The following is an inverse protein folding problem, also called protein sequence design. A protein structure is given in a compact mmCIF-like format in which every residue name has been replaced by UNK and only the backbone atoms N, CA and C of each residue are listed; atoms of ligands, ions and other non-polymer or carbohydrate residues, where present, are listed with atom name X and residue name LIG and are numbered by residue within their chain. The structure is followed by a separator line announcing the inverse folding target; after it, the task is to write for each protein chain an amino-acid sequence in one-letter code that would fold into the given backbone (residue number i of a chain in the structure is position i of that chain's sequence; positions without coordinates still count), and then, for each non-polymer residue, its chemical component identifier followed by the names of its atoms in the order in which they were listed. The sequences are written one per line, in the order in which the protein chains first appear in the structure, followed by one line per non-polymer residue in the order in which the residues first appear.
data_IF_884936688826
#
_entry.id   IF_884936688826
#
_cell.length_a   1.000
_cell.length_b   1.000
_cell.length_c   1.000
_cell.angle_alpha   90.00
_cell.angle_beta   90.00
_cell.angle_gamma   90.00
#
_symmetry.space_group_name_H-M   'P 1'
#
loop_
_entity.id
_entity.type
_entity.pdbx_description
1 polymer ?
#
# COMPACT_ATOMS: atom_id res chain seq x y z
N UNK A 1 31.78 23.65 4.06
CA UNK A 1 30.91 24.48 4.25
C UNK A 1 30.06 23.42 2.92
N UNK A 2 30.25 22.76 1.86
CA UNK A 2 30.11 21.92 0.77
C UNK A 2 28.37 20.79 1.23
N UNK A 3 28.78 20.37 2.86
CA UNK A 3 28.37 19.39 3.64
C UNK A 3 26.72 19.72 3.93
N UNK A 4 27.15 21.11 4.23
CA UNK A 4 25.77 21.57 5.15
C UNK A 4 24.59 21.97 3.77
N UNK A 5 24.92 22.12 2.70
CA UNK A 5 23.64 22.58 1.70
C UNK A 5 22.91 21.24 1.01
N UNK A 6 23.11 19.84 1.92
CA UNK A 6 22.18 18.98 1.79
C UNK A 6 21.31 18.61 2.92
N UNK A 7 20.80 19.24 3.82
CA UNK A 7 20.17 19.79 5.15
C UNK A 7 19.19 20.51 4.40
N UNK A 8 18.28 20.08 3.97
CA UNK A 8 16.87 20.55 4.24
C UNK A 8 16.61 21.33 5.76
N UNK A 9 17.10 23.25 5.69
CA UNK A 9 16.56 23.82 6.94
C UNK A 9 15.25 23.68 7.07
N UNK A 10 14.08 22.75 7.58
CA UNK A 10 13.30 23.04 8.22
C UNK A 10 13.00 24.12 9.19
N UNK A 11 12.35 25.04 8.84
CA UNK A 11 11.82 26.52 10.09
C UNK A 11 11.06 25.48 10.55
N UNK A 12 11.07 26.47 12.24
CA UNK A 12 10.45 26.09 13.37
C UNK A 12 8.84 26.03 13.04
N UNK A 13 8.41 27.20 12.36
CA UNK A 13 7.28 27.50 11.99
C UNK A 13 6.45 26.32 10.89
N UNK A 14 7.25 25.76 10.19
CA UNK A 14 7.38 24.75 9.35
C UNK A 14 7.20 23.64 10.06
N UNK A 15 7.93 23.34 10.58
CA UNK A 15 7.72 21.97 11.86
C UNK A 15 6.45 22.24 12.86
N UNK A 16 5.98 23.08 13.45
CA UNK A 16 4.80 23.33 14.48
C UNK A 16 3.51 22.98 13.87
N UNK A 17 3.56 23.52 12.48
CA UNK A 17 2.32 23.10 11.28
C UNK A 17 2.12 22.13 11.05
N UNK A 18 3.51 21.53 10.68
CA UNK A 18 3.49 20.03 10.19
C UNK A 18 2.74 18.86 11.29
N UNK A 19 3.06 19.61 12.66
CA UNK A 19 3.12 18.58 13.55
C UNK A 19 1.38 18.77 14.24
N UNK A 20 1.17 20.00 14.16
CA UNK A 20 -0.65 20.15 14.76
C UNK A 20 -0.92 19.68 13.85
N UNK A 21 -1.13 20.14 12.43
CA UNK A 21 -1.93 19.53 11.51
C UNK A 21 -2.26 17.88 11.18
N UNK A 22 -0.96 17.13 11.67
CA UNK A 22 -0.81 15.54 11.73
C UNK A 22 -1.86 15.42 12.94
N UNK A 23 -1.56 15.82 13.93
CA UNK A 23 -1.88 15.54 15.39
C UNK A 23 -3.62 15.75 15.50
N UNK A 24 -3.73 16.67 14.65
CA UNK A 24 -5.26 17.05 14.74
C UNK A 24 -5.98 15.74 13.66
N UNK A 25 -5.27 15.44 12.41
CA UNK A 25 -6.11 14.41 12.03
C UNK A 25 -5.92 12.90 13.13
N UNK A 26 -4.66 12.66 13.23
CA UNK A 26 -4.55 11.46 14.44
C UNK A 26 -5.78 11.25 15.55
N UNK A 27 -5.53 12.23 16.33
CA UNK A 27 -6.42 12.97 17.14
C UNK A 27 -8.12 12.54 17.13
N UNK A 28 -8.53 12.79 15.70
CA UNK A 28 -9.87 13.08 15.17
C UNK A 28 -9.76 11.10 14.88
N UNK A 29 -9.23 10.49 14.05
CA UNK A 29 -9.22 8.94 14.41
C UNK A 29 -9.27 8.30 15.54
N UNK A 30 -8.69 8.43 16.76
CA UNK A 30 -8.99 8.23 17.89
C UNK A 30 -9.85 8.44 18.70
N UNK A 31 -10.74 9.49 18.15
CA UNK A 31 -12.27 10.12 18.53
C UNK A 31 -13.01 9.19 17.99
N UNK A 32 -12.99 9.12 16.32
CA UNK A 32 -14.12 7.76 15.88
C UNK A 32 -13.45 6.22 16.64
N UNK A 33 -12.35 5.94 16.83
CA UNK A 33 -12.30 4.56 17.07
C UNK A 33 -11.04 4.30 18.13
N UNK A 34 -11.59 3.63 18.98
CA UNK A 34 -10.65 3.57 20.62
C UNK A 34 -10.58 2.60 20.49
N UNK A 35 -10.23 1.43 19.52
CA UNK A 35 -9.69 0.15 19.01
C UNK A 35 -8.03 0.14 18.56
N UNK A 36 -7.68 -1.25 17.95
CA UNK A 36 -6.28 -1.39 18.33
C UNK A 36 -6.30 -1.54 16.53
N UNK A 37 -5.57 -0.47 15.61
CA UNK A 37 -5.28 -0.43 14.54
C UNK A 37 -3.86 -0.18 14.22
N UNK A 38 -3.63 -0.15 13.09
CA UNK A 38 -2.59 1.23 12.11
C UNK A 38 -3.00 2.31 11.30
N UNK A 39 -2.34 3.21 11.73
CA UNK A 39 -2.53 4.72 11.09
C UNK A 39 -1.25 4.62 10.08
N UNK A 40 -2.01 5.12 8.82
CA UNK A 40 -0.80 5.52 7.81
C UNK A 40 -1.03 6.42 7.01
N UNK A 41 0.26 7.48 6.74
CA UNK A 41 0.06 8.33 5.18
C UNK A 41 0.65 8.16 4.39
N UNK A 42 0.44 8.80 3.18
CA UNK A 42 0.62 8.93 1.97
C UNK A 42 1.45 9.73 1.69
N UNK A 43 2.07 10.51 2.57
CA UNK A 43 3.11 11.81 1.86
C UNK A 43 4.14 11.48 3.83
N UNK A 44 5.32 12.31 3.18
CA UNK A 44 6.36 11.97 4.33
C UNK A 44 6.95 12.91 4.67
N UNK A 45 7.53 13.44 5.98
CA UNK A 45 8.30 14.36 6.84
C UNK A 45 9.67 13.41 6.45
N UNK A 46 9.19 12.80 7.64
CA UNK A 46 10.59 11.69 7.79
C UNK A 46 10.05 10.23 8.41
N UNK A 47 11.46 9.46 8.25
CA UNK A 47 10.57 7.77 8.42
C UNK A 47 9.85 7.64 9.69
N UNK A 48 9.83 8.70 10.87
CA UNK A 48 9.73 8.01 12.13
C UNK A 48 8.51 9.34 12.22
N UNK A 49 7.89 9.73 11.50
CA UNK A 49 6.46 10.32 12.09
C UNK A 49 5.82 9.30 12.75
N UNK A 50 5.37 7.90 12.78
CA UNK A 50 4.53 7.39 13.46
C UNK A 50 4.97 7.41 15.25
N UNK A 51 6.10 7.13 15.19
CA UNK A 51 6.96 7.68 16.49
C UNK A 51 6.77 9.22 17.23
N UNK A 52 6.87 9.93 16.09
CA UNK A 52 6.72 11.40 16.66
C UNK A 52 5.20 11.60 16.81
N UNK A 53 4.43 11.39 16.32
CA UNK A 53 2.79 11.27 16.36
C UNK A 53 2.19 10.35 17.01
N UNK A 54 2.71 9.56 17.54
CA UNK A 54 2.15 8.72 18.37
C UNK A 54 1.41 7.73 18.23
N UNK A 55 1.11 7.42 17.57
CA UNK A 55 0.78 6.41 16.79
C UNK A 55 1.40 4.88 15.85
N UNK A 56 0.78 3.52 15.99
CA UNK A 56 0.76 2.32 15.06
C UNK A 56 0.78 2.55 13.55
N UNK A 57 2.12 2.33 13.32
CA UNK A 57 1.93 2.13 11.32
C UNK A 57 3.60 1.16 11.30
N UNK A 58 3.28 1.05 9.96
CA UNK A 58 4.51 0.13 9.52
C UNK A 58 5.55 0.88 9.05
N UNK A 59 5.65 2.16 8.58
CA UNK A 59 6.66 3.22 8.47
C UNK A 59 7.44 4.06 9.75
N UNK A 60 8.56 3.31 9.36
CA UNK A 60 9.70 3.26 10.56
C UNK A 60 11.16 3.24 10.45
N UNK A 61 12.31 3.58 10.21
CA UNK A 61 13.92 3.53 10.54
C UNK A 61 14.50 3.22 11.71
N UNK A 62 14.51 1.69 11.43
CA UNK A 62 15.66 1.61 12.62
C UNK A 62 17.03 0.74 11.68
N UNK A 63 18.07 0.95 12.01
CA UNK A 63 19.04 0.04 12.03
C UNK A 63 19.44 -1.22 12.36
N UNK A 64 18.26 -1.45 13.58
CA UNK A 64 18.31 -2.62 13.98
C UNK A 64 17.27 -3.51 13.58
N UNK A 65 16.36 -3.09 12.92
CA UNK A 65 14.97 -3.59 11.93
C UNK A 65 15.11 -4.99 11.62
N UNK A 66 13.99 -5.93 11.84
CA UNK A 66 14.43 -7.58 11.88
C UNK A 66 14.20 -7.49 10.21
N UNK A 67 15.14 -8.21 9.59
CA UNK A 67 15.41 -8.56 8.16
C UNK A 67 14.12 -9.64 7.62
N UNK A 68 13.26 -9.79 8.58
CA UNK A 68 11.80 -10.81 8.20
C UNK A 68 10.98 -9.89 8.13
N UNK A 69 11.09 -8.36 8.75
CA UNK A 69 10.03 -7.73 8.84
C UNK A 69 9.95 -7.26 7.63
N UNK A 70 11.12 -6.54 7.00
CA UNK A 70 11.38 -5.96 5.45
C UNK A 70 11.29 -6.78 3.97
N UNK A 71 11.73 -8.12 4.66
CA UNK A 71 11.59 -9.00 3.25
C UNK A 71 9.84 -9.22 3.54
N UNK A 72 9.48 -9.06 4.69
CA UNK A 72 7.80 -9.25 4.18
C UNK A 72 6.80 -7.91 3.63
N UNK A 73 7.59 -7.04 4.55
CA UNK A 73 6.92 -5.68 3.53
C UNK A 73 6.96 -5.76 2.11
N UNK A 74 8.41 -5.89 2.06
CA UNK A 74 8.65 -6.01 0.23
C UNK A 74 7.95 -6.89 -0.31
N UNK A 75 7.74 -7.84 0.18
CA UNK A 75 7.34 -9.15 -0.62
C UNK A 75 5.73 -8.57 -1.09
N UNK A 76 5.24 -7.82 0.01
CA UNK A 76 3.76 -7.86 0.44
C UNK A 76 3.68 -6.03 -1.03
N UNK A 77 4.86 -5.93 -1.76
CA UNK A 77 4.48 -4.89 -2.13
C UNK A 77 4.54 -3.53 -2.19
N UNK A 78 5.05 -3.30 -0.53
CA UNK A 78 5.41 -1.64 -0.40
C UNK A 78 6.91 -1.19 -0.76
N UNK A 79 7.12 -0.35 -1.25
CA UNK A 79 7.90 0.37 -2.29
C UNK A 79 8.98 0.66 -1.28
N UNK A 80 9.00 0.89 -0.39
CA UNK A 80 10.30 0.99 0.96
C UNK A 80 9.84 0.13 2.14
N UNK A 81 10.86 -1.00 2.52
CA UNK A 81 10.39 -1.39 4.04
C UNK A 81 10.38 -0.51 5.50
N UNK A 82 10.56 1.09 5.20
CA UNK A 82 10.89 1.65 5.81
C UNK A 82 9.24 2.86 6.23
N UNK A 83 8.74 2.75 4.81
CA UNK A 83 7.64 3.98 4.71
C UNK A 83 6.53 2.81 3.98
N UNK A 84 5.19 3.80 4.35
CA UNK A 84 4.28 3.33 3.58
C UNK A 84 3.79 3.31 1.89
N UNK A 85 4.51 4.71 1.77
CA UNK A 85 4.78 5.23 0.21
C UNK A 85 3.30 5.42 -0.07
N UNK A 86 3.41 4.85 -1.34
CA UNK A 86 2.36 4.57 -2.26
C UNK A 86 0.78 4.04 -1.58
N UNK A 87 1.60 2.71 -0.25
CA UNK A 87 0.94 1.98 -0.10
C UNK A 87 1.06 0.53 -0.71
N UNK A 88 0.14 -0.67 -1.08
CA UNK A 88 0.38 -1.95 -1.64
C UNK A 88 -1.25 -2.09 -2.09
N UNK A 89 -1.51 -3.04 -2.14
CA UNK A 89 -3.18 -3.34 -2.66
C UNK A 89 -4.05 -3.58 -1.12
N UNK A 90 -5.31 -3.19 -1.64
CA UNK A 90 -6.43 -3.60 -0.37
C UNK A 90 -5.83 -4.70 0.41
N UNK A 91 -5.49 -5.69 -0.48
CA UNK A 91 -5.14 -7.00 0.81
C UNK A 91 -4.14 -7.08 1.69
N UNK A 92 -3.39 -6.28 1.14
CA UNK A 92 -1.88 -6.18 2.02
C UNK A 92 -2.16 -5.10 3.29
N UNK A 93 -2.85 -4.17 2.84
CA UNK A 93 -3.28 -2.80 3.95
C UNK A 93 -4.53 -3.48 4.87
N UNK A 94 -5.26 -4.59 4.51
CA UNK A 94 -5.80 -5.34 5.44
C UNK A 94 -5.41 -6.22 6.29
N UNK A 95 -4.73 -6.91 5.37
CA UNK A 95 -3.48 -8.10 6.42
C UNK A 95 -2.82 -7.81 7.26
N UNK A 96 -2.24 -6.63 7.35
CA UNK A 96 -1.48 -5.55 7.94
C UNK A 96 -2.27 -5.03 8.93
N UNK A 97 -3.58 -4.62 9.18
CA UNK A 97 -4.52 -3.75 10.15
C UNK A 97 -4.42 -2.39 9.73
N UNK A 98 -3.64 -2.30 8.53
CA UNK A 98 -3.87 -0.60 8.38
C UNK A 98 -5.06 -0.09 7.85
N UNK A 99 -6.22 0.33 9.20
CA UNK A 99 -7.35 0.36 9.07
C UNK A 99 -7.99 2.30 8.43
N UNK A 100 -6.52 3.21 9.14
CA UNK A 100 -6.65 4.35 8.83
C UNK A 100 -5.57 4.99 8.30
N UNK A 101 -6.02 6.11 6.52
CA UNK A 101 -4.82 6.56 6.19
C UNK A 101 -5.26 8.07 5.89
N UNK A 102 -4.49 8.91 6.26
CA UNK A 102 -4.66 10.64 5.76
C UNK A 102 -3.10 10.73 5.33
N UNK A 103 -3.92 11.71 4.16
CA UNK A 103 -3.54 12.65 3.24
C UNK A 103 -3.29 13.45 2.86
N UNK A 104 -2.75 14.59 2.61
CA UNK A 104 -2.14 15.66 2.24
C UNK A 104 -2.82 16.31 0.67
N UNK A 105 -3.12 15.17 0.10
CA UNK A 105 -4.08 15.18 -1.65
C UNK A 105 -2.71 14.98 -2.59
N UNK A 106 -1.60 15.45 -2.12
CA UNK A 106 -0.15 15.10 -3.22
C UNK A 106 -0.33 13.71 -3.61
N UNK A 107 -0.86 12.86 -3.28
CA UNK A 107 -1.03 11.43 -3.72
C UNK A 107 -2.09 10.70 -3.64
N UNK A 108 -2.36 9.79 -5.07
CA UNK A 108 -3.64 8.86 -4.79
C UNK A 108 -3.52 7.68 -3.74
N UNK A 109 -4.87 7.98 -3.24
CA UNK A 109 -5.39 7.30 -2.23
C UNK A 109 -5.77 5.87 -2.62
N UNK A 110 -5.15 4.51 -2.01
CA UNK A 110 -5.84 3.82 -2.89
C UNK A 110 -7.74 3.37 -2.73
N UNK A 111 -8.17 2.93 -4.01
CA UNK A 111 -9.20 2.80 -4.43
C UNK A 111 -10.80 2.18 -3.28
N UNK A 112 -9.63 1.12 -2.14
CA UNK A 112 -9.92 0.49 -1.23
C UNK A 112 -10.78 1.44 0.05
N UNK A 113 -10.31 2.54 0.33
CA UNK A 113 -10.22 3.42 1.27
C UNK A 113 -11.20 4.29 1.27
N UNK A 114 -12.38 4.65 1.46
CA UNK A 114 -13.56 5.34 1.78
C UNK A 114 -13.55 6.87 2.45
N UNK A 115 -13.67 7.91 2.25
CA UNK A 115 -13.14 9.03 2.57
C UNK A 115 -14.27 9.55 4.17
N UNK A 116 -13.60 10.08 4.94
CA UNK A 116 -14.36 10.45 6.24
C UNK A 116 -14.38 11.68 6.81
N UNK A 117 -15.66 12.61 7.25
CA UNK A 117 -15.94 13.86 7.38
C UNK A 117 -15.48 13.94 8.69
N UNK A 118 -14.18 14.35 8.88
CA UNK A 118 -13.11 14.74 10.09
C UNK A 118 -13.27 15.86 10.70
N UNK A 119 -13.30 17.06 9.47
CA UNK A 119 -13.58 18.65 9.70
C UNK A 119 -11.86 19.02 9.76
N UNK A 120 -11.26 18.08 9.53
CA UNK A 120 -9.72 17.73 9.55
C UNK A 120 -8.88 18.35 8.10
N UNK A 121 -7.95 19.55 8.53
CA UNK A 121 -7.53 20.49 7.09
C UNK A 121 -6.58 18.75 6.35
N UNK A 122 -6.26 17.74 6.79
CA UNK A 122 -5.73 16.91 5.88
C UNK A 122 -7.02 15.69 6.69
N UNK A 123 -6.99 15.23 5.08
CA UNK A 123 -8.26 14.38 4.45
C UNK A 123 -7.78 12.95 5.07
N UNK A 124 -8.93 12.54 6.30
CA UNK A 124 -9.09 10.71 6.76
C UNK A 124 -10.17 9.92 5.75
N UNK A 125 -9.26 8.76 5.78
CA UNK A 125 -9.50 7.48 5.09
C UNK A 125 -9.99 6.54 6.32
N UNK A 126 -11.02 5.45 6.03
CA UNK A 126 -10.49 4.46 6.34
C UNK A 126 -10.57 3.30 5.09
N UNK A 127 -10.06 2.13 5.98
CA UNK A 127 -10.17 1.01 5.00
C UNK A 127 -11.52 0.09 5.95
N UNK A 128 -12.42 0.12 5.16
CA UNK A 128 -13.15 -0.91 5.73
C UNK A 128 -13.08 -2.77 5.97
N UNK A 129 -12.25 -2.87 5.43
CA UNK A 129 -11.81 -4.63 5.14
C UNK A 129 -10.40 -4.90 5.96
N UNK A 130 -10.07 -3.43 7.01
CA UNK A 130 -8.78 -3.82 7.67
C UNK A 130 -9.28 -4.90 8.85
N UNK A 131 -8.24 -5.59 8.83
CA UNK A 131 -8.24 -6.96 9.75
C UNK A 131 -7.79 -6.42 11.18
N UNK A 132 -8.33 -6.69 12.54
CA UNK A 132 -8.20 -6.81 13.82
C UNK A 132 -6.65 -7.16 14.04
N UNK A 133 -6.22 -6.33 14.64
CA UNK A 133 -4.43 -6.51 15.36
C UNK A 133 -4.29 -8.28 15.55
N UNK A 134 -5.20 -8.64 16.17
CA UNK A 134 -5.13 -9.93 16.34
C UNK A 134 -6.73 -10.50 15.52
N UNK A 135 -6.30 -11.65 15.27
CA UNK A 135 -7.76 -12.95 14.42
C UNK A 135 -6.81 -14.26 14.84
N UNK A 136 -8.25 -15.35 14.69
CA UNK A 136 -8.56 -16.36 14.04
C UNK A 136 -8.71 -16.85 13.09
N UNK A 137 -7.04 -17.72 12.13
CA UNK A 137 -6.92 -18.19 11.14
C UNK A 137 -7.26 -19.60 11.00
N UNK A 138 -7.20 -20.27 10.41
CA UNK A 138 -7.13 -21.65 10.27
C UNK A 138 -5.36 -21.86 10.30
N UNK A 139 -4.75 -22.75 11.21
CA UNK A 139 -3.32 -23.21 10.76
C UNK A 139 -3.01 -24.14 9.97
N UNK A 140 -3.81 -25.09 9.11
CA UNK A 140 -3.18 -26.04 8.57
C UNK A 140 -2.58 -25.73 7.24
N UNK A 141 -2.67 -24.40 6.28
CA UNK A 141 -2.39 -23.94 5.56
C UNK A 141 -0.66 -22.54 5.36
N UNK A 142 -0.79 -22.65 6.44
CA UNK A 142 0.18 -21.22 6.94
C UNK A 142 1.91 -21.27 6.86
N UNK A 143 1.79 -22.65 5.48
CA UNK A 143 3.10 -23.07 4.94
C UNK A 143 3.14 -22.03 3.14
N UNK A 144 2.72 -20.32 3.51
CA UNK A 144 2.93 -19.41 2.52
C UNK A 144 4.23 -19.15 2.29
N UNK A 145 4.64 -19.01 1.41
CA UNK A 145 6.48 -19.07 1.33
C UNK A 145 6.54 -17.71 0.22
N UNK A 146 7.47 -16.88 0.96
CA UNK A 146 7.69 -15.44 0.28
C UNK A 146 8.63 -16.09 -1.23
N UNK A 147 9.71 -16.75 -1.05
CA UNK A 147 10.45 -17.38 -1.98
C UNK A 147 9.86 -18.22 -3.10
N UNK A 148 8.44 -18.85 -3.00
CA UNK A 148 7.64 -19.79 -3.74
C UNK A 148 6.39 -19.26 -4.80
N UNK A 149 6.28 -17.88 -4.14
CA UNK A 149 5.24 -17.13 -4.67
C UNK A 149 5.71 -16.30 -5.82
N UNK A 150 4.87 -16.04 -7.24
CA UNK A 150 5.36 -16.25 -8.19
C UNK A 150 5.44 -14.36 -8.37
N UNK A 151 4.78 -13.56 -7.74
CA UNK A 151 4.74 -12.56 -7.40
C UNK A 151 3.63 -11.57 -6.18
N UNK A 152 3.89 -10.36 -5.65
CA UNK A 152 3.41 -9.83 -5.01
C UNK A 152 1.95 -10.17 -4.76
N UNK A 153 1.34 -10.38 -5.90
CA UNK A 153 -0.23 -10.33 -5.72
C UNK A 153 -0.73 -11.90 -5.59
N UNK A 154 0.25 -12.82 -6.06
CA UNK A 154 -0.20 -13.92 -5.60
C UNK A 154 0.15 -14.54 -4.53
N UNK A 155 1.38 -13.92 -3.72
CA UNK A 155 1.07 -14.03 -2.74
C UNK A 155 0.58 -13.49 -1.45
N UNK A 156 0.10 -12.30 -1.73
CA UNK A 156 -1.28 -11.70 -0.89
C UNK A 156 -2.69 -12.82 -1.31
N UNK A 157 -2.77 -13.23 -2.42
CA UNK A 157 -3.66 -14.05 -2.73
C UNK A 157 -3.64 -15.44 -1.68
N UNK A 158 -2.58 -15.83 -2.06
CA UNK A 158 -2.65 -17.39 -1.04
C UNK A 158 -2.22 -17.00 0.78
N UNK A 159 -1.90 -15.94 1.11
CA UNK A 159 -2.14 -15.70 2.35
C UNK A 159 -3.50 -15.36 2.52
N UNK A 160 -4.25 -15.09 1.90
CA UNK A 160 -5.89 -14.57 2.22
C UNK A 160 -6.42 -16.16 2.14
N UNK A 161 -6.16 -16.77 0.89
CA UNK A 161 -6.73 -18.39 1.16
C UNK A 161 -5.86 -19.36 2.13
N UNK A 162 -4.82 -19.53 2.96
CA UNK A 162 -4.30 -19.52 3.81
C UNK A 162 -4.81 -19.11 5.35
N UNK A 163 -5.21 -18.07 5.60
CA UNK A 163 -6.01 -17.51 6.77
C UNK A 163 -7.82 -17.91 6.27
N UNK A 164 -8.40 -18.07 4.95
CA UNK A 164 -10.03 -18.57 4.98
C UNK A 164 -9.77 -19.13 3.73
N UNK A 165 -9.96 -20.80 4.38
CA UNK A 165 -9.63 -21.65 3.31
C UNK A 165 -10.97 -21.79 2.54
N UNK A 166 -10.86 -21.74 1.06
CA UNK A 166 -11.86 -21.99 0.18
C UNK A 166 -11.88 -20.27 -0.23
N UNK A 167 -11.73 -19.22 -0.04
CA UNK A 167 -11.13 -17.85 -0.66
C UNK A 167 -10.82 -18.28 -1.78
N UNK A 168 -11.39 -17.54 -2.89
CA UNK A 168 -10.78 -17.71 -4.07
C UNK A 168 -9.79 -16.15 -4.45
N UNK A 169 -8.92 -16.16 -5.82
CA UNK A 169 -8.07 -15.36 -5.90
C UNK A 169 -8.68 -13.71 -5.44
N UNK A 170 -8.52 -12.85 -5.11
CA UNK A 170 -9.44 -11.38 -4.76
C UNK A 170 -8.00 -10.42 -5.39
N UNK A 171 -7.23 -11.07 -5.80
CA UNK A 171 -6.31 -10.02 -6.78
C UNK A 171 -6.38 -10.13 -8.06
N UNK A 172 -6.68 -10.43 -9.36
CA UNK A 172 -7.35 -10.70 -10.32
C UNK A 172 -6.29 -10.02 -11.41
N UNK A 173 -5.38 -10.56 -12.27
CA UNK A 173 -4.46 -10.63 -13.40
C UNK A 173 -5.90 -9.99 -14.60
N UNK A 174 -4.52 -9.02 -15.26
CA UNK A 174 -5.50 -7.92 -16.25
C UNK A 174 -4.46 -8.61 -17.53
N UNK A 175 -5.65 -8.80 -18.83
CA UNK A 175 -4.89 -8.98 -20.05
C UNK A 175 -4.33 -7.62 -20.69
N UNK A 176 -3.32 -7.35 -20.81
CA UNK A 176 -2.34 -6.31 -21.35
C UNK A 176 -2.21 -6.73 -23.02
N UNK A 177 -2.43 -5.35 -24.07
CA UNK A 177 -2.06 -5.11 -25.00
C UNK A 177 -1.32 -4.27 -25.36
N UNK A 178 0.03 -4.45 -25.84
CA UNK A 178 1.14 -3.18 -25.84
C UNK A 178 1.33 -2.88 -27.19
N UNK A 179 1.13 -1.73 -27.64
CA UNK A 179 1.07 -0.75 -28.54
C UNK A 179 3.14 -0.59 -28.80
N UNK A 180 3.03 0.19 -30.16
CA UNK A 180 4.95 1.10 -30.47
C UNK A 180 4.28 2.01 -30.24
N UNK A 181 4.79 2.91 -29.09
CA UNK A 181 4.94 4.53 -29.39
C UNK A 181 6.28 5.29 -29.49
N UNK A 182 6.62 6.53 -30.18
CA UNK A 182 7.64 6.83 -30.39
C UNK A 182 9.03 6.67 -28.85
N UNK A 183 8.09 6.89 -27.89
CA UNK A 183 9.02 6.83 -26.61
C UNK A 183 7.93 6.57 -25.45
N UNK A 184 8.79 5.43 -24.59
CA UNK A 184 8.37 4.92 -23.50
C UNK A 184 7.64 3.80 -23.97
N UNK A 185 6.76 3.36 -22.61
CA UNK A 185 5.79 2.17 -22.93
C UNK A 185 4.59 2.58 -23.24
N UNK A 186 3.40 1.95 -24.16
CA UNK A 186 2.00 2.38 -24.04
C UNK A 186 1.43 0.88 -24.12
N UNK A 187 0.52 1.20 -23.27
CA UNK A 187 -0.68 -0.41 -23.22
C UNK A 187 -1.34 0.02 -22.77
N UNK A 188 -2.82 -0.83 -22.94
CA UNK A 188 -4.39 -1.48 -22.63
C UNK A 188 -4.30 -2.18 -21.96
N UNK A 189 -5.09 -1.88 -20.74
CA UNK A 189 -5.52 -3.37 -19.91
C UNK A 189 -7.06 -3.49 -19.65
N UNK A 190 -7.67 -4.26 -19.69
CA UNK A 190 -8.75 -4.71 -19.94
C UNK A 190 -9.19 -4.92 -18.60
N UNK A 191 -9.68 -4.18 -17.34
CA UNK A 191 -10.53 -4.58 -15.89
C UNK A 191 -11.18 -5.59 -15.81
N UNK A 192 -10.66 -6.49 -14.61
CA UNK A 192 -10.94 -8.11 -14.61
C UNK A 192 -12.11 -8.27 -14.08
N UNK A 193 -12.14 -6.73 -13.23
CA UNK A 193 -13.67 -6.96 -11.95
C UNK A 193 -13.51 -5.38 -12.03
N UNK A 194 -15.27 -5.22 -11.41
CA UNK A 194 -15.19 -3.90 -10.76
C UNK A 194 -14.48 -3.68 -9.45
N UNK A 195 -13.32 -2.11 -9.22
CA UNK A 195 -12.46 -1.95 -8.12
C UNK A 195 -10.80 -1.72 -8.91
N UNK A 196 -10.31 -1.21 -7.66
CA UNK A 196 -9.18 -1.00 -7.72
C UNK A 196 -8.33 -1.40 -8.50
N UNK A 197 -7.45 -1.03 -9.40
CA UNK A 197 -6.23 -1.76 -9.97
C UNK A 197 -4.76 -0.81 -9.75
N UNK A 198 -4.11 -2.31 -9.64
CA UNK A 198 -2.70 -1.38 -9.58
C UNK A 198 -1.53 -2.12 -10.03
N UNK A 199 -0.33 -1.47 -10.18
CA UNK A 199 0.67 -1.90 -11.52
C UNK A 199 1.76 -2.83 -10.49
N UNK A 200 2.59 -3.36 -10.57
CA UNK A 200 3.87 -3.76 -10.05
C UNK A 200 4.47 -4.47 -11.58
N UNK A 201 6.35 -3.52 -11.37
CA UNK A 201 7.12 -4.07 -12.34
C UNK A 201 7.98 -4.64 -11.63
N UNK A 202 8.40 -6.16 -10.72
CA UNK A 202 8.98 -6.86 -9.84
C UNK A 202 10.50 -6.90 -10.41
N UNK A 203 11.21 -6.90 -11.26
CA UNK A 203 12.11 -7.42 -12.00
C UNK A 203 12.93 -5.98 -12.68
N UNK A 204 12.09 -4.78 -12.74
CA UNK A 204 13.26 -4.03 -13.73
C UNK A 204 14.16 -3.21 -12.24
N UNK A 205 15.33 -3.24 -12.57
CA UNK A 205 16.64 -3.07 -11.85
C UNK A 205 17.09 -1.56 -12.17
N UNK A 206 16.17 -1.17 -12.70
CA UNK A 206 16.53 0.93 -13.36
C UNK A 206 16.38 1.34 -12.21
N UNK A 207 16.67 2.21 -11.16
CA UNK A 207 15.98 2.96 -10.43
C UNK A 207 15.66 4.07 -10.85
N UNK A 208 15.74 4.56 -12.17
CA UNK A 208 15.47 5.75 -12.93
C UNK A 208 13.54 5.86 -12.66
N UNK A 209 13.19 7.28 -11.94
CA UNK A 209 12.30 7.34 -12.25
C UNK A 209 11.58 7.49 -12.93
N UNK A 210 10.05 7.19 -13.04
CA UNK A 210 9.99 7.14 -14.63
C UNK A 210 7.89 7.51 -14.60
N UNK A 211 7.51 8.37 -15.14
CA UNK A 211 5.99 9.02 -15.07
C UNK A 211 5.37 7.89 -15.50
N UNK A 212 3.86 7.52 -14.75
CA UNK A 212 2.78 6.93 -14.37
C UNK A 212 1.56 7.45 -15.31
N UNK A 213 1.23 7.49 -16.17
CA UNK A 213 0.00 8.25 -16.70
C UNK A 213 -1.03 6.98 -16.73
N UNK A 214 -2.08 7.39 -16.72
CA UNK A 214 -3.77 6.66 -17.03
C UNK A 214 -4.89 7.41 -17.36
N UNK A 215 -4.93 7.01 -19.14
CA UNK A 215 -5.91 7.59 -19.76
C UNK A 215 -5.38 9.41 -19.60
N UNK A 216 -4.29 9.13 -19.79
CA UNK A 216 -3.39 10.46 -20.31
C UNK A 216 -3.18 11.23 -19.06
N UNK A 217 -3.72 11.16 -17.65
CA UNK A 217 -3.62 12.13 -16.20
C UNK A 217 -2.15 11.14 -16.00
N UNK A 218 -1.26 11.94 -15.75
CA UNK A 218 0.17 11.72 -14.94
C UNK A 218 -0.28 11.44 -13.10
N UNK A 219 -0.07 10.33 -13.02
CA UNK A 219 -0.46 10.02 -10.91
C UNK A 219 0.65 10.29 -10.22
N UNK A 220 1.88 9.85 -11.12
CA UNK A 220 3.23 10.14 -10.21
C UNK A 220 4.14 9.36 -10.95
N UNK A 221 5.08 9.34 -10.60
CA UNK A 221 6.61 8.59 -11.06
C UNK A 221 6.39 7.39 -10.25
N UNK A 222 6.85 6.12 -10.58
CA UNK A 222 7.04 4.70 -10.22
C UNK A 222 8.54 4.76 -10.18
N UNK A 223 9.37 4.21 -9.19
CA UNK A 223 10.55 4.19 -8.18
C UNK A 223 11.24 5.10 -8.13
N UNK A 224 10.58 6.33 -7.56
CA UNK A 224 11.15 7.44 -6.67
C UNK A 224 11.68 7.43 -5.44
N UNK A 225 12.88 7.72 -6.57
CA UNK A 225 14.28 7.64 -5.06
C UNK A 225 14.77 6.29 -4.91
N UNK A 226 14.91 5.71 -3.39
CA UNK A 226 15.83 4.56 -2.91
C UNK A 226 14.62 3.44 -3.28
N UNK A 227 13.46 3.35 -4.09
CA UNK A 227 12.57 2.31 -3.85
C UNK A 227 13.18 1.07 -4.88
N UNK A 228 12.21 0.17 -4.75
CA UNK A 228 12.97 -0.86 -5.13
C UNK A 228 11.97 -1.78 -6.05
N UNK A 229 10.93 -0.60 -6.76
CA UNK A 229 9.73 -1.31 -7.16
C UNK A 229 8.82 -1.66 -6.00
N UNK A 230 7.74 -1.23 -5.99
CA UNK A 230 6.07 -1.71 -5.58
C UNK A 230 5.75 -1.79 -6.17
N UNK A 231 4.21 -1.54 -4.94
CA UNK A 231 2.71 -1.39 -6.14
C UNK A 231 1.85 -0.58 -6.46
N UNK A 232 2.06 -0.18 -7.56
CA UNK A 232 2.03 1.49 -7.58
C UNK A 232 0.11 1.54 -7.66
N UNK A 233 -1.00 2.24 -7.34
CA UNK A 233 -2.39 2.38 -7.70
C UNK A 233 -2.56 3.47 -8.73
N UNK A 234 -2.82 2.60 -9.62
CA UNK A 234 -3.87 3.34 -10.99
C UNK A 234 -5.43 3.49 -10.72
N UNK A 235 -5.82 3.29 -9.71
CA UNK A 235 -7.24 4.10 -9.59
C UNK A 235 -8.43 3.12 -9.71
N UNK A 236 -9.33 3.12 -9.78
CA UNK A 236 -10.47 2.31 -9.79
C UNK A 236 -11.26 2.34 -11.39
N UNK A 237 -11.90 1.04 -11.46
CA UNK A 237 -12.06 1.02 -13.00
C UNK A 237 -13.39 -0.04 -13.33
N UNK A 238 -14.52 -0.19 -14.21
CA UNK A 238 -15.77 -0.91 -13.93
C UNK A 238 -15.12 -2.07 -14.71
N UNK A 239 -15.53 -3.24 -14.28
CA UNK A 239 -15.62 -4.68 -15.05
C UNK A 239 -15.58 -4.17 -16.62
N UNK A 240 -14.46 -4.75 -17.19
CA UNK A 240 -14.56 -5.20 -18.72
C UNK A 240 -13.92 -3.54 -19.12
N UNK A 241 -13.76 -2.14 -18.56
CA UNK A 241 -12.96 -1.01 -19.02
C UNK A 241 -11.59 -1.07 -19.34
N UNK A 242 -11.57 -0.60 -20.50
CA UNK A 242 -10.30 -0.49 -21.18
C UNK A 242 -9.60 0.76 -20.60
N UNK A 243 -8.80 0.53 -20.38
CA UNK A 243 -7.76 1.81 -19.65
C UNK A 243 -6.10 1.81 -20.23
N UNK A 244 -5.89 3.27 -20.76
CA UNK A 244 -4.63 3.07 -21.80
C UNK A 244 -3.90 3.38 -20.51
N UNK A 245 -2.61 2.81 -20.25
CA UNK A 245 -1.55 3.13 -19.33
C UNK A 245 -0.20 3.64 -20.05
N UNK A 246 0.58 4.59 -19.57
CA UNK A 246 1.34 4.71 -20.43
C UNK A 246 3.11 5.05 -19.25
N UNK A 247 3.46 4.00 -19.64
CA UNK A 247 5.05 4.05 -18.76
C UNK A 247 6.16 5.17 -19.24
N UNK A 248 6.91 5.75 -18.63
CA UNK A 248 8.04 6.60 -18.94
C UNK A 248 10.06 5.82 -19.17
N UNK A 249 8.88 4.16 -18.70
CA UNK A 249 10.65 3.83 -19.16
C UNK A 249 10.91 3.21 -20.64
N UNK A 250 12.19 2.85 -20.92
CA UNK A 250 12.66 2.73 -21.94
C UNK A 250 12.11 1.20 -22.61
N UNK A 251 11.48 1.18 -23.86
CA UNK A 251 10.78 -0.12 -24.10
C UNK A 251 11.35 -1.10 -24.62
N UNK A 252 11.11 -2.26 -24.40
CA UNK A 252 12.24 -2.99 -23.98
C UNK A 252 11.15 -4.42 -24.34
N UNK A 253 11.46 -5.50 -24.46
CA UNK A 253 11.13 -6.78 -24.39
C UNK A 253 11.14 -7.45 -22.94
N UNK A 254 11.92 -7.08 -22.51
CA UNK A 254 12.25 -7.31 -20.50
C UNK A 254 11.26 -6.73 -19.57
N UNK A 255 11.60 -5.15 -20.35
CA UNK A 255 10.44 -4.45 -19.55
C UNK A 255 9.06 -4.41 -19.73
N UNK A 256 8.46 -5.27 -20.97
CA UNK A 256 6.87 -5.49 -21.15
C UNK A 256 6.75 -6.83 -20.55
N UNK A 257 7.49 -7.93 -20.56
CA UNK A 257 7.45 -9.15 -19.92
C UNK A 257 7.66 -8.66 -18.35
N UNK A 258 7.90 -7.44 -17.31
CA UNK A 258 8.07 -7.28 -16.12
C UNK A 258 6.86 -6.71 -15.67
N UNK A 259 5.68 -6.10 -16.94
CA UNK A 259 4.69 -5.43 -16.25
C UNK A 259 3.65 -6.23 -16.14
N UNK A 260 2.80 -6.09 -14.27
CA UNK A 260 2.08 -6.79 -14.09
C UNK A 260 1.03 -5.74 -13.56
N UNK A 261 -0.44 -5.67 -13.85
CA UNK A 261 -1.46 -5.42 -13.74
C UNK A 261 -2.70 -6.01 -13.52
N UNK A 262 -3.16 -5.92 -12.03
CA UNK A 262 -3.95 -6.72 -10.79
C UNK A 262 -5.06 -5.67 -10.86
N UNK A 263 -6.30 -6.22 -11.19
CA UNK A 263 -7.70 -5.54 -10.00
C UNK A 263 -8.23 -6.26 -8.65
N UNK A 264 -8.58 -5.75 -8.05
CA UNK A 264 -9.15 -6.14 -6.69
C UNK A 264 -10.22 -6.47 -6.69
N UNK A 265 -11.06 -7.50 -6.29
CA UNK A 265 -11.99 -7.92 -6.22
C UNK A 265 -12.63 -7.61 -5.19
N UNK A 266 -12.98 -6.45 -4.28
CA UNK A 266 -13.53 -5.77 -3.12
C UNK A 266 -14.79 -6.59 -2.12
N UNK A 267 -15.32 -7.65 -3.19
CA UNK A 267 -16.37 -8.83 -2.17
C UNK A 267 -15.43 -9.71 -2.09
N UNK A 268 -14.83 -10.12 -2.72
CA UNK A 268 -13.68 -11.25 -1.94
C UNK A 268 -12.81 -11.01 -0.75
N UNK A 269 -12.23 -9.60 -1.03
CA UNK A 269 -11.88 -9.33 0.19
C UNK A 269 -12.62 -9.02 1.69
N UNK A 270 -13.73 -8.45 1.19
CA UNK A 270 -15.08 -8.15 2.38
C UNK A 270 -15.28 -9.49 2.63
N UNK A 271 -15.43 -10.35 1.88
CA UNK A 271 -16.38 -11.65 2.48
C UNK A 271 -15.07 -12.54 3.11
N UNK A 272 -13.77 -12.37 3.17
CA UNK A 272 -12.86 -12.87 4.43
C UNK A 272 -12.48 -12.08 5.02
N UNK A 273 -12.34 -10.68 4.62
CA UNK A 273 -12.06 -9.87 6.31
C UNK A 273 -13.38 -9.93 7.09
N UNK A 274 -14.69 -9.98 6.63
CA UNK A 274 -15.83 -10.11 7.84
C UNK A 274 -15.72 -11.28 8.28
N UNK A 275 -15.25 -12.66 7.82
CA UNK A 275 -14.95 -14.09 8.27
C UNK A 275 -13.88 -14.15 9.20
N UNK A 276 -12.74 -13.16 9.01
CA UNK A 276 -11.47 -12.94 10.01
C UNK A 276 -11.83 -11.99 11.31
N UNK A 277 -12.56 -10.91 11.45
CA UNK A 277 -12.96 -10.14 11.57
C UNK A 277 -13.73 -10.53 12.88
N UNK A 278 -14.88 -11.55 12.34
CA UNK A 278 -15.96 -12.21 13.28
C UNK A 278 -14.73 -13.08 14.31
N UNK A 279 -13.81 -13.31 14.48
CA UNK A 279 -12.76 -13.99 15.14
C UNK A 279 -12.28 -12.71 16.01
N UNK A 280 -12.12 -11.71 16.13
CA UNK A 280 -11.32 -10.64 17.06
C UNK A 280 -11.43 -11.17 18.52
N UNK A 281 -10.67 -10.84 19.08
CA UNK A 281 -10.73 -11.89 20.60
C UNK A 281 -11.16 -10.88 21.37
N UNK A 282 -12.39 -11.10 22.43
CA UNK A 282 -13.12 -9.83 23.14
C UNK A 282 -12.04 -9.12 23.83
N UNK A 283 -10.99 -10.05 24.29
CA UNK A 283 -10.11 -9.61 25.46
C UNK A 283 -8.64 -9.88 24.71
N UNK A 284 -8.49 -8.68 24.18
CA UNK A 284 -6.87 -8.60 23.82
C UNK A 284 -5.78 -7.87 25.00
N UNK A 285 -5.51 -8.99 25.51
CA UNK A 285 -4.95 -7.95 26.68
C UNK A 285 -3.02 -7.57 25.67
N UNK A 286 -2.73 -6.75 25.78
CA UNK A 286 -1.11 -6.57 25.40
C UNK A 286 -0.08 -6.36 26.13
N UNK A 287 0.23 -7.01 27.03
CA UNK A 287 1.33 -6.62 28.00
C UNK A 287 3.00 -6.08 27.55
N UNK A 288 3.00 -4.90 28.35
CA UNK A 288 4.09 -4.00 27.72
C UNK A 288 5.39 -5.04 27.97
N UNK A 289 5.93 -5.67 26.84
CA UNK A 289 7.58 -6.25 26.97
C UNK A 289 7.21 -7.69 26.79
N UNK A 290 6.51 -7.81 25.72
CA UNK A 290 5.91 -9.72 25.62
C UNK A 290 6.60 -9.31 23.99
N UNK A 291 7.76 -9.91 24.04
CA UNK A 291 8.25 -9.98 22.45
C UNK A 291 7.14 -11.06 21.38
N UNK A 292 6.79 -10.78 20.49
CA UNK A 292 5.59 -11.31 19.55
C UNK A 292 6.59 -12.11 19.00
#
# INVERSE_FOLDING_TARGET
VLALRKFESYTVSGFEEFYDQNTQAVNAIRALDGGYYRIEKNFMRTLNDPMLLGYWGISHYSSTKASSAKELLEALGYINYSTYGWGSTGVADSLLGIRYLYSDGSRLVPGQYEQLDTGTELSVWENPYALPMAYVGSSDDLNVSIENSENTFALQNAMLTALVPGTPDALLPAELSFEQPEQGILLTFTAPCDGPCYLAIPTLTDMTPADVAVNGTLLGEYFNGDSLGGVFPLGTFAKGEQVELRLGFADSEEARAAIQVYSLDESVLAAASATLQATEPADLEIQEGGHI
#
